data_IF_138467380401
#
_entry.id   IF_138467380401
#
_cell.length_a   1.000
_cell.length_b   1.000
_cell.length_c   1.000
_cell.angle_alpha   90.00
_cell.angle_beta   90.00
_cell.angle_gamma   90.00
#
_symmetry.space_group_name_H-M   'P 1'
#
loop_
_entity.id
_entity.type
_entity.pdbx_description
1 polymer ?
#
# COMPACT_ATOMS: atom_id res chain seq x y z
N UNK A 1 14.10 12.88 22.77
CA UNK A 1 14.86 12.37 21.52
C UNK A 1 13.44 12.18 20.47
N UNK A 2 13.28 12.62 19.33
CA UNK A 2 12.28 12.48 18.04
C UNK A 2 12.32 11.06 17.46
N UNK A 3 11.63 9.65 17.57
CA UNK A 3 12.02 8.62 17.36
C UNK A 3 11.26 8.76 16.23
N UNK A 4 12.46 8.99 15.00
CA UNK A 4 12.31 8.87 13.89
C UNK A 4 11.55 7.38 13.23
N UNK A 5 10.15 8.15 12.66
CA UNK A 5 9.78 6.72 11.92
C UNK A 5 10.23 5.97 10.78
N UNK A 6 11.36 5.06 10.93
CA UNK A 6 11.37 3.96 9.52
C UNK A 6 10.40 4.18 8.76
N UNK A 7 11.08 4.75 7.37
CA UNK A 7 10.14 4.80 5.85
C UNK A 7 9.66 2.95 5.81
N UNK A 8 8.55 2.65 5.18
CA UNK A 8 8.60 1.67 4.51
C UNK A 8 7.41 1.63 3.22
N UNK A 9 7.52 0.18 2.47
CA UNK A 9 7.05 0.47 1.20
C UNK A 9 5.48 0.30 1.43
N UNK A 10 4.62 0.16 0.60
CA UNK A 10 3.60 0.13 0.54
C UNK A 10 3.13 -0.73 -0.94
N UNK A 11 2.02 -1.25 -0.62
CA UNK A 11 1.08 -1.57 -2.16
C UNK A 11 0.26 -0.72 -2.43
N UNK A 12 -0.05 -0.03 -3.71
CA UNK A 12 -0.83 0.58 -3.74
C UNK A 12 -2.02 0.34 -4.99
N UNK A 13 -2.98 -0.20 -4.68
CA UNK A 13 -4.11 -0.78 -5.92
C UNK A 13 -4.80 0.40 -6.33
N UNK A 14 -4.84 0.62 -7.60
CA UNK A 14 -5.49 1.24 -8.41
C UNK A 14 -6.45 -0.03 -9.35
N UNK A 15 -8.19 0.52 -8.52
CA UNK A 15 -8.73 -0.84 -9.45
C UNK A 15 -9.51 -0.14 -10.55
N UNK A 16 -10.43 -1.18 -10.58
CA UNK A 16 -11.09 -0.43 -11.97
C UNK A 16 -12.14 1.01 -11.87
N UNK A 17 -12.62 0.47 -10.71
CA UNK A 17 -13.58 1.84 -10.50
C UNK A 17 -13.06 2.77 -10.40
N UNK A 18 -12.14 3.02 -10.57
CA UNK A 18 -11.03 3.99 -10.38
C UNK A 18 -10.75 4.50 -8.24
N UNK A 19 -11.25 3.73 -7.86
CA UNK A 19 -10.87 3.79 -6.49
C UNK A 19 -9.11 3.74 -5.97
N UNK A 20 -8.93 3.75 -5.22
CA UNK A 20 -7.17 3.40 -4.68
C UNK A 20 -7.59 2.86 -3.30
N UNK A 21 -6.42 1.52 -2.89
CA UNK A 21 -6.85 1.11 -1.54
C UNK A 21 -4.80 0.89 -1.19
N UNK A 22 -4.45 1.07 -0.38
CA UNK A 22 -3.17 0.98 0.21
C UNK A 22 -3.01 0.35 1.44
N UNK A 23 -2.05 -0.73 1.35
CA UNK A 23 -1.55 -1.27 2.54
C UNK A 23 0.14 -1.83 2.28
N UNK A 24 0.43 -1.32 3.89
CA UNK A 24 1.95 -1.67 3.95
C UNK A 24 2.13 -3.39 4.04
N UNK A 25 3.59 -2.83 3.24
CA UNK A 25 4.24 -4.48 2.87
C UNK A 25 4.43 -4.84 4.05
N UNK A 26 4.06 -6.47 4.21
CA UNK A 26 4.91 -6.51 5.36
C UNK A 26 5.42 -8.14 4.86
N UNK A 27 6.87 -8.32 5.46
CA UNK A 27 7.58 -9.40 4.87
C UNK A 27 7.17 -11.16 4.90
N UNK A 28 6.11 -11.20 5.76
CA UNK A 28 5.65 -12.29 6.16
C UNK A 28 4.36 -12.37 5.45
N UNK A 29 3.97 -11.55 4.81
CA UNK A 29 2.34 -11.71 4.29
C UNK A 29 2.54 -11.96 2.24
N UNK A 30 2.27 -12.35 1.62
CA UNK A 30 2.04 -12.73 0.24
C UNK A 30 1.27 -11.72 0.04
N UNK A 31 1.02 -11.34 -1.47
CA UNK A 31 0.13 -10.74 -2.37
C UNK A 31 -0.69 -11.30 -2.31
N UNK A 32 -1.22 -12.32 -2.28
CA UNK A 32 -2.85 -13.05 -1.84
C UNK A 32 -3.39 -12.44 -0.66
N UNK A 33 -2.60 -12.56 0.26
CA UNK A 33 -3.22 -12.58 1.52
C UNK A 33 -3.62 -11.02 1.91
N UNK A 34 -2.71 -10.18 1.72
CA UNK A 34 -2.98 -8.23 0.84
C UNK A 34 -4.23 -8.38 0.24
N UNK A 35 -4.75 -9.02 -0.55
CA UNK A 35 -5.78 -8.59 -1.58
C UNK A 35 -6.82 -9.09 -0.59
N UNK A 36 -6.77 -10.79 0.46
CA UNK A 36 -8.13 -11.39 0.90
C UNK A 36 -8.05 -9.93 1.86
N UNK A 37 -6.95 -9.19 2.73
CA UNK A 37 -7.43 -7.98 3.87
C UNK A 37 -7.83 -7.12 3.07
N UNK A 38 -7.93 -6.85 1.83
CA UNK A 38 -8.32 -5.59 1.06
C UNK A 38 -9.87 -5.89 0.23
N UNK A 39 -10.14 -7.14 0.65
CA UNK A 39 -11.31 -7.44 0.17
C UNK A 39 -11.77 -7.60 -1.53
N UNK A 40 -10.10 -7.79 -2.52
CA UNK A 40 -10.23 -7.68 -3.94
C UNK A 40 -10.05 -8.81 -4.05
N UNK A 41 -10.53 -8.84 -5.32
CA UNK A 41 -10.23 -10.02 -6.43
C UNK A 41 -9.12 -9.60 -7.57
N UNK A 42 -8.68 -10.41 -8.49
CA UNK A 42 -7.87 -10.21 -9.52
C UNK A 42 -8.55 -9.16 -10.34
N UNK A 43 -10.00 -9.48 -10.39
CA UNK A 43 -11.03 -8.81 -11.63
C UNK A 43 -11.20 -7.27 -11.21
N UNK A 44 -11.09 -6.93 -9.84
CA UNK A 44 -11.15 -5.59 -9.67
C UNK A 44 -10.07 -4.63 -9.68
N UNK A 45 -8.31 -5.49 -9.98
CA UNK A 45 -7.31 -4.63 -9.78
C UNK A 45 -7.39 -4.21 -11.35
N UNK A 46 -7.09 -2.90 -11.95
CA UNK A 46 -6.68 -2.29 -13.04
C UNK A 46 -4.80 -2.49 -12.85
N UNK A 47 -3.74 -1.73 -11.44
CA UNK A 47 -2.83 -1.40 -11.42
C UNK A 47 -2.70 -2.25 -9.82
N UNK A 48 -1.04 -2.47 -9.51
CA UNK A 48 -0.32 -2.28 -8.58
C UNK A 48 0.71 -1.59 -8.59
N UNK A 49 0.78 -0.78 -7.90
CA UNK A 49 2.54 -0.38 -7.60
C UNK A 49 3.00 -0.02 -5.92
N UNK A 50 4.27 -0.18 -6.52
CA UNK A 50 5.19 -0.62 -4.96
C UNK A 50 5.70 0.99 -4.47
N UNK A 51 5.54 1.69 -3.65
CA UNK A 51 5.38 3.15 -3.39
C UNK A 51 6.30 3.48 -2.22
N UNK A 52 7.70 3.45 -1.78
CA UNK A 52 8.15 4.10 -0.42
C UNK A 52 7.20 5.51 -0.04
N UNK A 53 7.32 5.13 1.11
CA UNK A 53 6.80 6.01 2.01
C UNK A 53 7.68 6.21 3.47
N UNK A 54 7.77 7.53 3.31
CA UNK A 54 8.20 8.40 4.73
C UNK A 54 7.66 9.15 5.39
N UNK A 55 7.39 8.34 6.81
CA UNK A 55 6.94 8.87 7.49
C UNK A 55 6.93 9.87 8.20
N UNK A 56 8.13 10.39 8.28
CA UNK A 56 9.08 11.78 8.45
C UNK A 56 9.08 13.02 7.22
N UNK A 57 8.57 12.57 5.84
CA UNK A 57 8.26 13.31 5.16
C UNK A 57 6.80 14.22 5.27
N UNK A 58 6.48 15.88 6.21
CA UNK A 58 5.24 16.27 5.17
C UNK A 58 4.90 16.22 3.75
N UNK A 59 4.05 15.77 3.41
CA UNK A 59 2.98 15.88 2.37
C UNK A 59 2.39 17.04 2.59
N UNK A 60 3.31 18.34 2.05
CA UNK A 60 3.07 19.27 1.82
C UNK A 60 1.83 18.95 0.74
N UNK A 61 0.21 19.52 0.93
CA UNK A 61 -0.50 19.59 -0.25
C UNK A 61 -0.56 20.87 -0.90
#
# INVERSE_FOLDING_TARGET
MQNKKEGYYVHVYTLRDKSTKSIKIEPSCSLNEEMKVLGLTDSDIFQIQMVWYDPNKEHKK
#
